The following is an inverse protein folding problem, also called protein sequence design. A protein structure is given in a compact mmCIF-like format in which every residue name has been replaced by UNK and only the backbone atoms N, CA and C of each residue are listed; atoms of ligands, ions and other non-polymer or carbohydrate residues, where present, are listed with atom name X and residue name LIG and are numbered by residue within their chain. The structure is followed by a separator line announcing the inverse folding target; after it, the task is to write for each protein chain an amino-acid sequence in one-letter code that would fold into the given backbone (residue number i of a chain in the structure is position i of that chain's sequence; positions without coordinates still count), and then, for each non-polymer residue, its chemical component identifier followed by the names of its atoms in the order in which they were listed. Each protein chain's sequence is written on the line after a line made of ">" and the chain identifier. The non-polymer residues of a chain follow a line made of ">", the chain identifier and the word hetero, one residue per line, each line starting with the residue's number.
data_IF_236237899064
#
_entry.id   IF_236237899064
#
_cell.length_a   1.000
_cell.length_b   1.000
_cell.length_c   1.000
_cell.angle_alpha   90.00
_cell.angle_beta   90.00
_cell.angle_gamma   90.00
#
_symmetry.space_group_name_H-M   'P 1'
#
loop_
_entity.id
_entity.type
_entity.pdbx_description
1 polymer ?
#
# COMPACT_ATOMS: atom_id res chain seq x y z
N UNK A 1 41.84 -40.63 -17.79
CA UNK A 1 42.22 -38.95 -17.68
C UNK A 1 40.50 -38.66 -17.31
N UNK A 2 41.03 -37.65 -16.33
CA UNK A 2 39.59 -37.28 -15.39
C UNK A 2 39.73 -35.59 -15.81
N UNK A 3 38.61 -35.29 -16.46
CA UNK A 3 38.15 -34.06 -16.81
C UNK A 3 37.88 -33.08 -15.08
N UNK A 4 39.12 -32.33 -15.49
CA UNK A 4 39.07 -31.24 -14.55
C UNK A 4 37.82 -30.03 -15.00
N UNK A 5 36.53 -30.28 -14.56
CA UNK A 5 35.52 -29.12 -15.21
C UNK A 5 35.63 -27.80 -14.08
N UNK A 6 36.56 -26.52 -14.67
CA UNK A 6 36.25 -25.89 -14.23
C UNK A 6 35.51 -25.05 -14.34
N UNK A 7 34.28 -24.97 -13.27
CA UNK A 7 33.21 -23.94 -13.70
C UNK A 7 33.52 -22.64 -13.60
N UNK A 8 33.34 -21.79 -14.87
CA UNK A 8 33.74 -20.66 -15.02
C UNK A 8 33.39 -19.69 -13.90
N UNK A 9 34.21 -18.53 -13.81
CA UNK A 9 33.74 -17.75 -12.72
C UNK A 9 32.54 -16.60 -12.54
N UNK A 10 31.25 -16.78 -13.87
CA UNK A 10 30.14 -16.52 -14.18
C UNK A 10 29.34 -17.47 -13.12
N UNK A 11 29.59 -18.63 -13.44
CA UNK A 11 28.69 -19.92 -12.44
C UNK A 11 28.85 -19.69 -11.21
N UNK A 12 30.39 -19.34 -10.85
CA UNK A 12 30.69 -19.55 -9.58
C UNK A 12 30.26 -18.65 -8.59
N UNK A 13 30.19 -17.45 -9.09
CA UNK A 13 29.56 -16.10 -8.84
C UNK A 13 28.15 -16.28 -8.38
N UNK A 14 27.20 -17.35 -9.59
CA UNK A 14 25.74 -17.11 -9.64
C UNK A 14 25.98 -18.42 -7.89
N UNK A 15 26.28 -19.14 -7.62
CA UNK A 15 26.11 -20.32 -6.63
C UNK A 15 26.89 -19.71 -5.16
N UNK A 16 27.54 -18.42 -5.51
CA UNK A 16 28.38 -17.72 -4.53
C UNK A 16 27.89 -16.55 -3.58
N UNK A 17 27.43 -16.33 -5.07
CA UNK A 17 26.49 -14.29 -4.13
C UNK A 17 25.15 -15.30 -4.10
N UNK A 18 25.21 -14.44 -2.95
CA UNK A 18 23.45 -14.44 -2.42
C UNK A 18 22.45 -13.62 -3.32
N UNK A 19 22.14 -14.61 -4.48
CA UNK A 19 21.16 -13.84 -5.68
C UNK A 19 20.17 -14.71 -4.95
N UNK A 20 18.98 -14.19 -4.16
CA UNK A 20 17.77 -14.52 -3.53
C UNK A 20 16.98 -14.82 -5.00
N UNK A 21 16.89 -13.66 -5.54
CA UNK A 21 16.36 -13.64 -7.18
C UNK A 21 16.92 -14.25 -8.18
N UNK A 22 17.19 -15.45 -8.43
CA UNK A 22 17.31 -16.35 -10.03
C UNK A 22 15.91 -16.83 -9.55
N UNK A 23 14.85 -16.69 -9.96
CA UNK A 23 13.21 -17.20 -9.98
C UNK A 23 12.62 -16.37 -11.00
N UNK A 24 13.16 -15.83 -12.01
CA UNK A 24 12.25 -15.21 -13.15
C UNK A 24 11.71 -15.96 -13.83
N UNK A 25 12.04 -17.26 -13.81
CA UNK A 25 11.09 -18.84 -14.84
C UNK A 25 10.86 -19.46 -14.49
N UNK A 26 10.83 -19.73 -13.26
CA UNK A 26 9.49 -20.49 -12.26
C UNK A 26 8.66 -19.98 -12.01
N UNK A 27 6.99 -20.98 -12.51
CA UNK A 27 5.46 -20.80 -12.42
C UNK A 27 5.40 -20.63 -10.76
N UNK A 28 6.37 -22.29 -9.91
CA UNK A 28 5.93 -22.12 -8.83
C UNK A 28 6.24 -21.18 -7.78
N UNK A 29 7.05 -20.28 -8.42
CA UNK A 29 8.01 -19.70 -7.25
C UNK A 29 8.89 -19.36 -6.59
N UNK A 30 9.37 -19.89 -4.93
CA UNK A 30 10.25 -19.85 -4.52
C UNK A 30 9.26 -20.16 -2.55
N UNK A 31 9.53 -20.97 -2.50
CA UNK A 31 9.15 -21.50 -1.12
C UNK A 31 10.05 -20.88 -0.24
N UNK A 32 10.88 -20.09 0.02
CA UNK A 32 11.34 -19.07 1.35
C UNK A 32 11.00 -17.64 1.11
N UNK A 33 11.11 -16.89 2.22
CA UNK A 33 10.81 -15.67 2.20
C UNK A 33 11.66 -14.95 1.71
N UNK A 34 11.96 -13.55 1.25
CA UNK A 34 12.60 -12.61 0.42
C UNK A 34 13.12 -11.37 1.67
N UNK A 35 13.99 -11.39 2.25
CA UNK A 35 14.79 -10.37 2.85
C UNK A 35 15.37 -9.33 2.09
N UNK A 36 14.93 -8.22 2.29
CA UNK A 36 15.70 -6.73 1.61
C UNK A 36 16.45 -6.39 2.74
N UNK A 37 17.27 -6.30 3.02
CA UNK A 37 18.42 -5.52 3.54
C UNK A 37 18.72 -3.29 3.58
N UNK A 38 18.58 -3.28 2.37
CA UNK A 38 18.21 -1.94 2.03
C UNK A 38 16.95 -1.29 2.62
N UNK A 39 17.47 0.09 3.53
CA UNK A 39 17.10 0.88 3.94
C UNK A 39 15.85 2.18 3.66
N UNK A 40 16.54 2.12 1.94
CA UNK A 40 15.61 3.22 1.66
C UNK A 40 14.35 3.02 1.80
N UNK A 41 13.72 4.27 2.28
CA UNK A 41 12.38 4.43 2.29
C UNK A 41 11.78 4.86 0.91
N UNK A 42 10.33 4.54 0.57
CA UNK A 42 9.80 4.64 -0.73
C UNK A 42 8.99 5.99 -0.23
N UNK A 43 9.24 7.45 -0.88
CA UNK A 43 8.69 8.66 -1.17
C UNK A 43 8.01 8.91 -2.45
N UNK A 44 8.13 7.94 -3.45
CA UNK A 44 7.42 7.70 -4.61
C UNK A 44 7.64 6.37 -5.51
N UNK A 45 7.03 6.44 -6.49
CA UNK A 45 6.88 5.50 -7.33
C UNK A 45 8.05 4.70 -8.13
N UNK A 46 8.98 5.66 -7.77
CA UNK A 46 10.47 5.06 -8.12
C UNK A 46 11.55 5.15 -7.40
N UNK A 47 10.87 4.87 -6.07
CA UNK A 47 12.09 4.97 -4.77
C UNK A 47 11.41 3.62 -3.92
N UNK A 48 12.32 3.42 -3.36
CA UNK A 48 12.29 2.66 -2.27
C UNK A 48 13.66 1.07 -2.63
N UNK A 49 13.08 0.33 -1.06
CA UNK A 49 13.98 -0.99 -1.38
C UNK A 49 13.01 -2.17 -2.61
N UNK A 50 12.09 -1.97 -2.71
CA UNK A 50 10.90 -2.64 -3.47
C UNK A 50 10.09 -1.60 -4.19
N UNK A 51 10.99 -1.96 -6.21
CA UNK A 51 10.11 -1.24 -7.03
C UNK A 51 9.73 -1.95 -8.02
N UNK A 52 8.61 -2.32 -8.65
CA UNK A 52 7.36 -2.76 -9.47
C UNK A 52 7.04 -2.25 -10.20
N UNK A 53 7.07 -2.39 -11.39
CA UNK A 53 6.84 -1.33 -12.64
C UNK A 53 5.35 -2.25 -13.19
N UNK A 54 4.79 -3.11 -12.83
CA UNK A 54 3.40 -3.79 -12.04
C UNK A 54 2.79 -3.83 -10.81
N UNK A 55 1.69 -4.72 -10.95
CA UNK A 55 1.13 -4.37 -9.50
C UNK A 55 1.94 -5.49 -8.71
N UNK A 56 1.37 -5.83 -7.60
CA UNK A 56 1.61 -6.30 -6.40
C UNK A 56 0.66 -7.14 -5.42
N UNK A 57 0.37 -8.62 -5.90
CA UNK A 57 -0.64 -9.34 -5.65
C UNK A 57 -0.08 -9.78 -4.17
N UNK A 58 -1.44 -9.64 -3.27
CA UNK A 58 -0.40 -10.16 -1.93
C UNK A 58 -1.92 -10.83 -1.30
N UNK A 59 -1.70 -12.07 -1.28
CA UNK A 59 -2.84 -12.92 -0.76
C UNK A 59 -3.45 -13.30 1.01
N UNK A 60 -2.17 -12.65 1.60
CA UNK A 60 -2.91 -12.70 2.98
C UNK A 60 -2.28 -11.39 3.54
N UNK A 61 -2.09 -10.92 4.63
CA UNK A 61 -1.92 -9.54 5.43
C UNK A 61 -0.56 -8.71 4.69
N UNK A 62 -0.99 -7.58 4.41
CA UNK A 62 0.30 -6.65 4.36
C UNK A 62 0.30 -6.07 5.85
N UNK A 63 1.49 -5.45 6.23
CA UNK A 63 1.73 -4.86 7.66
C UNK A 63 2.72 -3.93 7.27
N UNK A 64 2.64 -2.34 7.36
CA UNK A 64 3.00 -1.22 7.48
C UNK A 64 3.70 -0.39 8.52
N UNK A 65 4.94 -0.63 8.54
CA UNK A 65 5.17 0.47 9.92
C UNK A 65 5.45 1.98 9.85
N UNK A 66 5.02 2.25 8.59
CA UNK A 66 5.13 3.80 8.26
C UNK A 66 4.20 4.16 7.64
N UNK A 67 4.46 4.92 6.48
CA UNK A 67 2.85 5.77 5.86
C UNK A 67 2.92 4.89 4.76
N UNK A 68 1.51 4.96 4.09
CA UNK A 68 0.74 3.78 3.53
C UNK A 68 0.37 5.22 2.71
N UNK A 69 1.09 5.88 1.24
CA UNK A 69 0.78 6.41 0.31
C UNK A 69 0.38 5.95 -1.12
N UNK A 70 -0.91 5.91 -1.52
CA UNK A 70 -1.97 5.92 -2.70
C UNK A 70 -2.02 7.12 -3.70
N UNK A 71 -1.36 7.05 -4.95
CA UNK A 71 -1.90 8.23 -5.86
C UNK A 71 -3.00 8.09 -6.67
N UNK A 72 -3.90 6.79 -6.33
CA UNK A 72 -4.60 6.48 -7.21
C UNK A 72 -5.63 6.33 -5.98
N UNK A 73 -6.75 5.46 -6.15
CA UNK A 73 -7.78 5.09 -5.40
C UNK A 73 -7.45 4.13 -4.36
N UNK A 74 -8.14 3.85 -2.80
CA UNK A 74 -8.33 2.82 -2.26
C UNK A 74 -10.01 2.60 -2.46
N UNK A 75 -9.47 0.93 -2.67
CA UNK A 75 -10.89 0.01 -2.47
C UNK A 75 -10.61 -1.15 -1.62
N UNK A 76 -11.46 -1.64 -0.82
CA UNK A 76 -11.58 -1.99 0.07
C UNK A 76 -12.96 -2.89 -0.07
N UNK A 77 -13.37 -4.18 -0.42
CA UNK A 77 -14.23 -5.00 -0.03
C UNK A 77 -14.87 -4.85 0.98
N UNK A 78 -14.22 -5.03 1.97
CA UNK A 78 -14.93 -5.30 3.48
C UNK A 78 -14.52 -3.88 4.28
N UNK A 79 -14.89 -4.13 5.56
CA UNK A 79 -14.72 -2.75 5.93
C UNK A 79 -13.49 -2.13 6.49
N UNK A 80 -13.41 -0.81 6.47
CA UNK A 80 -12.37 -0.22 7.04
C UNK A 80 -11.83 0.60 8.42
N UNK A 81 -11.39 -0.18 9.28
CA UNK A 81 -11.54 0.48 10.65
C UNK A 81 -9.78 1.69 10.28
N UNK A 82 -10.20 2.65 11.32
CA UNK A 82 -9.22 3.60 11.49
C UNK A 82 -9.32 3.83 12.97
N UNK A 83 -8.55 3.74 13.32
CA UNK A 83 -7.94 3.55 14.80
C UNK A 83 -7.81 5.40 15.49
N UNK A 84 -7.48 6.49 14.61
CA UNK A 84 -6.70 7.69 14.81
C UNK A 84 -8.01 8.50 14.23
N UNK A 85 -7.68 9.81 13.75
CA UNK A 85 -8.63 10.88 13.09
C UNK A 85 -8.91 10.42 11.64
N UNK A 86 -9.88 10.94 10.98
CA UNK A 86 -9.97 11.20 9.85
C UNK A 86 -10.15 11.96 9.12
N UNK A 87 -9.31 12.18 7.94
CA UNK A 87 -9.46 13.76 7.29
C UNK A 87 -10.58 13.49 5.62
N UNK A 88 -11.02 14.21 5.53
CA UNK A 88 -11.64 13.83 3.89
C UNK A 88 -11.62 15.33 2.98
N UNK A 89 -11.49 14.71 2.00
CA UNK A 89 -10.92 16.24 0.99
C UNK A 89 -10.07 16.87 1.26
N UNK A 90 -9.27 17.32 0.34
CA UNK A 90 -8.46 18.67 0.47
C UNK A 90 -8.49 19.70 -0.14
N UNK A 91 -10.16 20.13 -1.07
CA UNK A 91 -10.66 21.09 -1.93
C UNK A 91 -11.95 20.70 -1.91
N UNK A 92 -12.61 22.19 -1.90
CA UNK A 92 -13.84 22.51 -1.83
C UNK A 92 -14.88 21.77 -2.72
N UNK A 93 -14.43 21.21 -3.78
CA UNK A 93 -15.00 20.40 -4.67
C UNK A 93 -15.20 18.64 -3.96
N UNK A 94 -14.56 18.29 -3.04
CA UNK A 94 -14.92 16.97 -2.20
C UNK A 94 -15.84 16.83 -1.83
N UNK A 95 -16.24 15.55 -2.24
CA UNK A 95 -17.40 14.93 -1.30
C UNK A 95 -17.18 13.64 -0.92
N UNK A 96 -18.12 13.63 0.59
CA UNK A 96 -18.19 12.44 1.07
C UNK A 96 -19.43 11.81 0.64
N UNK A 97 -19.98 10.52 0.39
CA UNK A 97 -20.89 10.12 -0.18
C UNK A 97 -21.16 8.84 1.35
N UNK A 98 -22.74 8.95 1.70
CA UNK A 98 -22.90 7.80 2.58
C UNK A 98 -24.28 7.08 2.57
N UNK A 99 -24.27 6.09 1.80
CA UNK A 99 -24.89 5.09 0.86
C UNK A 99 -25.80 3.96 2.07
N UNK A 100 -25.35 4.76 3.46
CA UNK A 100 -25.77 3.61 4.44
C UNK A 100 -25.69 4.49 5.70
N UNK A 101 -26.77 3.93 6.77
CA UNK A 101 -26.67 4.56 8.01
C UNK A 101 -25.40 5.02 9.04
N UNK A 102 -25.58 6.47 9.23
CA UNK A 102 -24.54 6.64 10.25
C UNK A 102 -25.28 6.08 11.88
N UNK A 103 -24.62 5.04 12.48
CA UNK A 103 -25.00 4.46 13.85
C UNK A 103 -23.97 5.34 15.02
N UNK A 104 -24.17 6.70 15.01
CA UNK A 104 -23.46 7.47 15.84
C UNK A 104 -23.44 8.95 15.85
N UNK A 105 -23.89 9.73 17.07
CA UNK A 105 -24.06 11.08 17.10
C UNK A 105 -22.93 11.45 16.28
N UNK A 106 -23.24 12.95 15.61
CA UNK A 106 -22.25 13.52 15.43
C UNK A 106 -22.57 14.74 15.98
N UNK A 107 -21.16 14.82 16.74
CA UNK A 107 -20.62 15.79 17.74
C UNK A 107 -19.16 16.57 17.58
N UNK A 108 -19.66 17.83 17.25
CA UNK A 108 -18.31 18.76 16.94
C UNK A 108 -17.68 18.81 17.95
N UNK A 109 -15.91 19.04 17.77
CA UNK A 109 -15.06 19.38 18.98
C UNK A 109 -15.31 20.92 19.50
N UNK A 110 -15.96 21.76 18.54
CA UNK A 110 -16.04 23.10 19.28
C UNK A 110 -17.56 23.63 19.27
N UNK A 111 -18.28 24.17 20.40
CA UNK A 111 -19.27 24.70 20.77
C UNK A 111 -19.45 25.97 19.33
N UNK A 112 -20.31 25.60 19.08
CA UNK A 112 -21.48 27.03 17.91
C UNK A 112 -20.29 27.58 16.92
N UNK A 113 -19.75 26.05 16.18
CA UNK A 113 -18.81 26.47 14.87
C UNK A 113 -18.96 25.97 13.95
N UNK A 114 -19.59 24.60 13.82
CA UNK A 114 -19.83 23.89 12.65
C UNK A 114 -21.04 23.54 12.24
N UNK A 115 -21.24 24.06 10.82
CA UNK A 115 -22.51 23.60 10.27
C UNK A 115 -22.77 22.52 9.25
N UNK A 116 -24.33 22.11 8.98
CA UNK A 116 -24.65 20.52 8.80
C UNK A 116 -25.10 21.69 7.42
N UNK A 117 -24.71 21.68 5.79
CA UNK A 117 -25.30 22.28 5.26
C UNK A 117 -25.01 23.94 5.43
N UNK A 118 -25.39 24.71 4.64
CA UNK A 118 -25.00 26.35 4.35
C UNK A 118 -25.86 26.94 3.47
N UNK A 119 -26.47 28.34 3.56
CA UNK A 119 -27.49 29.17 2.64
C UNK A 119 -27.63 29.06 1.31
N UNK A 120 -26.26 28.31 1.03
CA UNK A 120 -26.30 27.76 -0.32
C UNK A 120 -26.98 26.15 -0.59
N UNK A 121 -26.57 25.59 -0.19
CA UNK A 121 -26.34 23.84 -0.02
C UNK A 121 -27.53 23.14 1.15
N UNK A 122 -28.68 23.52 1.31
CA UNK A 122 -29.10 23.08 2.14
C UNK A 122 -29.65 21.60 2.51
N UNK A 123 -29.82 20.82 3.21
CA UNK A 123 -30.22 19.76 3.29
C UNK A 123 -31.36 19.64 3.27
N UNK A 124 -32.17 18.61 2.20
CA UNK A 124 -33.44 18.32 1.88
C UNK A 124 -34.86 18.40 3.34
N UNK A 125 -35.08 18.90 3.06
CA UNK A 125 -36.72 18.88 4.78
C UNK A 125 -37.68 18.06 3.75
N UNK A 126 -37.94 16.92 3.87
CA UNK A 126 -38.66 16.04 2.93
C UNK A 126 -39.80 15.44 4.25
#
# INVERSE_FOLDING_TARGET
>A
MSANVALTDTFDQWRVKTNEVVVMTQTDGMSNFIKLLDTTNSTSNTTGSIITAGGVGILKSAVIGENLRIHGNLITDGDTTISGNLIFGDATTDQVTFTADINSSLIPNSNNVFNIGNTTMLWANT
#
